data_IF_331627586987
#
_entry.id   IF_331627586987
#
_cell.length_a   1.000
_cell.length_b   1.000
_cell.length_c   1.000
_cell.angle_alpha   90.00
_cell.angle_beta   90.00
_cell.angle_gamma   90.00
#
_symmetry.space_group_name_H-M   'P 1'
#
loop_
_entity.id
_entity.type
_entity.pdbx_description
1 polymer ?
#
# COMPACT_ATOMS: atom_id res chain seq x y z
N UNK A 1 -23.31 10.98 40.48
CA UNK A 1 -22.78 10.33 39.66
C UNK A 1 -22.08 11.48 38.45
N UNK A 2 -20.70 10.88 38.99
CA UNK A 2 -19.67 12.23 38.02
C UNK A 2 -19.79 11.61 36.61
N UNK A 3 -20.29 12.26 35.10
CA UNK A 3 -19.56 11.56 34.11
C UNK A 3 -18.23 12.22 33.89
N UNK A 4 -17.37 11.53 33.59
CA UNK A 4 -16.21 12.05 33.16
C UNK A 4 -16.16 12.27 31.62
N UNK A 5 -15.78 13.44 30.95
CA UNK A 5 -15.27 13.91 29.59
C UNK A 5 -14.11 13.15 28.95
N UNK A 6 -14.29 11.98 28.37
CA UNK A 6 -13.43 12.02 27.50
C UNK A 6 -13.23 12.07 26.17
N UNK A 7 -12.09 12.57 25.25
CA UNK A 7 -11.78 12.74 23.78
C UNK A 7 -11.30 11.51 23.14
N UNK A 8 -11.44 10.79 22.14
CA UNK A 8 -10.48 10.18 21.80
C UNK A 8 -10.59 10.76 20.15
N UNK A 9 -9.21 10.28 19.71
CA UNK A 9 -8.59 11.08 18.35
C UNK A 9 -8.53 10.18 17.62
N UNK A 10 -9.11 9.63 16.64
CA UNK A 10 -9.01 8.73 15.72
C UNK A 10 -7.74 8.56 15.36
N UNK A 11 -6.72 7.18 14.85
CA UNK A 11 -4.94 7.06 14.61
C UNK A 11 -4.77 7.87 13.62
N UNK A 12 -5.82 7.68 12.40
CA UNK A 12 -5.24 8.42 10.81
C UNK A 12 -5.32 10.22 11.46
N UNK A 13 -6.01 11.06 11.74
CA UNK A 13 -6.11 12.27 11.80
C UNK A 13 -4.86 12.29 12.81
N UNK A 14 -4.76 11.57 13.97
CA UNK A 14 -4.10 11.99 14.64
C UNK A 14 -2.33 11.78 13.92
N UNK A 15 -2.49 10.84 13.48
CA UNK A 15 -0.71 10.75 11.92
C UNK A 15 -0.97 11.73 11.10
N UNK A 16 -2.34 12.13 10.57
CA UNK A 16 -2.30 13.76 9.54
C UNK A 16 -2.31 15.00 10.42
N UNK A 17 -2.43 14.90 11.26
CA UNK A 17 -1.97 16.71 12.07
C UNK A 17 -0.63 16.38 12.55
N UNK A 18 0.33 15.21 12.42
CA UNK A 18 1.68 15.15 12.72
C UNK A 18 2.26 15.41 11.23
N UNK A 19 1.56 15.47 10.33
CA UNK A 19 2.32 15.43 8.47
C UNK A 19 2.68 13.99 8.40
N UNK A 20 2.49 12.51 9.11
CA UNK A 20 2.88 11.31 8.51
C UNK A 20 1.91 10.41 7.86
N UNK A 21 0.77 11.09 7.91
CA UNK A 21 -0.67 10.37 6.70
C UNK A 21 -0.10 10.84 5.57
N UNK A 22 -0.47 9.67 4.83
CA UNK A 22 -0.53 10.11 3.05
C UNK A 22 -1.84 9.04 2.52
N UNK A 23 -1.75 9.79 1.30
CA UNK A 23 -3.12 8.54 0.43
C UNK A 23 -2.56 8.91 -0.96
N UNK A 24 -2.53 7.58 -1.65
CA UNK A 24 -2.65 7.65 -2.83
C UNK A 24 -3.71 6.97 -3.84
N UNK A 25 -3.84 6.76 -5.12
CA UNK A 25 -4.39 5.99 -5.97
C UNK A 25 -2.99 5.43 -7.44
N UNK A 26 -3.55 4.54 -7.80
CA UNK A 26 -2.59 4.20 -9.22
C UNK A 26 -4.33 3.47 -9.91
N UNK A 27 -3.74 3.20 -11.12
CA UNK A 27 -4.67 2.76 -11.97
C UNK A 27 -3.99 1.79 -13.06
N UNK A 28 -4.50 0.72 -13.33
CA UNK A 28 -3.65 -1.03 -13.43
C UNK A 28 -4.62 -1.79 -14.67
N UNK A 29 -4.19 -1.79 -15.90
CA UNK A 29 -5.03 -2.34 -16.93
C UNK A 29 -4.06 -3.57 -16.73
N UNK A 30 -5.40 -5.07 -17.18
CA UNK A 30 -4.72 -6.29 -16.97
C UNK A 30 -5.75 -7.00 -17.83
N UNK A 31 -5.58 -8.16 -17.54
CA UNK A 31 -6.53 -9.04 -18.99
C UNK A 31 -6.23 -10.02 -19.61
N UNK A 32 -7.21 -10.92 -20.40
CA UNK A 32 -6.30 -12.08 -21.54
C UNK A 32 -5.07 -12.70 -20.78
N UNK A 33 -5.67 -13.42 -19.42
CA UNK A 33 -4.63 -14.26 -18.57
C UNK A 33 -3.70 -13.08 -17.86
N UNK A 34 -3.23 -11.88 -18.59
CA UNK A 34 -2.45 -11.57 -17.45
C UNK A 34 -2.83 -10.56 -15.80
N UNK A 35 -2.45 -10.92 -15.06
CA UNK A 35 -2.49 -10.08 -13.32
C UNK A 35 -2.06 -8.76 -14.01
N UNK A 36 -2.04 -8.12 -12.98
CA UNK A 36 -1.35 -6.35 -12.62
C UNK A 36 -1.43 -6.35 -11.26
N UNK A 37 -0.61 -5.08 -10.52
CA UNK A 37 -0.63 -5.37 -9.07
C UNK A 37 -0.17 -3.81 -9.17
N UNK A 38 -0.46 -3.60 -7.62
CA UNK A 38 -0.44 -2.00 -7.17
C UNK A 38 0.14 -2.60 -5.50
N UNK A 39 1.49 -1.54 -5.40
CA UNK A 39 2.29 -1.77 -3.84
C UNK A 39 2.54 -0.72 -3.38
N UNK A 40 2.74 -0.39 -2.16
CA UNK A 40 3.64 0.04 -1.03
C UNK A 40 4.57 -0.51 -0.87
N UNK A 41 5.73 0.10 -1.45
CA UNK A 41 7.35 -0.51 -1.29
C UNK A 41 7.98 0.63 -0.20
N UNK A 42 8.41 -0.39 0.94
CA UNK A 42 9.06 0.65 2.19
C UNK A 42 10.43 0.39 1.78
N UNK A 43 11.48 1.24 1.10
CA UNK A 43 12.77 1.03 0.68
C UNK A 43 14.00 0.89 2.03
N UNK A 44 14.80 0.09 1.84
CA UNK A 44 15.84 -0.16 2.72
C UNK A 44 16.19 0.43 3.60
N UNK A 45 16.37 1.84 2.86
CA UNK A 45 17.17 2.98 3.40
C UNK A 45 15.72 4.08 4.01
N UNK A 46 14.62 4.04 4.34
CA UNK A 46 13.96 4.93 4.22
C UNK A 46 13.77 5.00 5.60
N UNK A 47 14.56 4.07 6.87
CA UNK A 47 14.74 4.62 8.13
C UNK A 47 12.83 4.95 8.85
N UNK A 48 11.91 4.30 8.11
CA UNK A 48 10.63 4.44 8.60
C UNK A 48 9.82 2.84 8.46
N UNK A 49 8.82 2.71 9.32
CA UNK A 49 8.10 1.76 9.32
C UNK A 49 6.78 2.31 8.80
N UNK A 50 6.63 1.30 7.55
CA UNK A 50 5.02 1.62 7.20
C UNK A 50 4.11 1.26 7.34
N UNK A 51 3.14 2.08 8.37
CA UNK A 51 1.61 1.02 8.48
C UNK A 51 0.67 1.42 7.64
N UNK A 52 -0.45 0.22 7.28
CA UNK A 52 -1.03 0.54 6.35
C UNK A 52 -2.60 0.79 6.79
N UNK A 53 -2.96 1.86 6.46
CA UNK A 53 -4.20 2.25 7.33
C UNK A 53 -5.28 1.31 6.76
N UNK A 54 -5.58 1.89 5.38
CA UNK A 54 -6.82 1.47 4.49
C UNK A 54 -6.51 1.46 3.22
N UNK A 55 -6.80 0.10 2.59
CA UNK A 55 -7.19 0.03 1.41
C UNK A 55 -8.23 -0.06 0.46
N UNK A 56 -8.34 0.32 -1.04
CA UNK A 56 -9.54 -0.23 -1.45
C UNK A 56 -9.12 -0.76 -2.78
N UNK A 57 -10.35 -1.71 -3.40
CA UNK A 57 -9.52 -2.45 -4.48
C UNK A 57 -10.88 -1.47 -5.73
N UNK A 58 -10.90 -0.87 -6.79
CA UNK A 58 -11.88 -0.56 -7.45
C UNK A 58 -11.90 -1.38 -8.76
N UNK A 59 -13.18 -2.25 -9.10
CA UNK A 59 -13.45 -2.70 -10.70
C UNK A 59 -14.69 -1.25 -11.17
N UNK A 60 -13.99 -0.68 -12.66
CA UNK A 60 -14.98 -0.34 -13.12
C UNK A 60 -15.15 -0.53 -14.34
N UNK A 61 -15.33 -1.96 -14.51
CA UNK A 61 -15.49 -2.57 -16.18
C UNK A 61 -16.75 -3.22 -15.41
N UNK A 62 -17.34 -4.21 -16.35
CA UNK A 62 -18.92 -5.17 -15.77
C UNK A 62 -17.94 -6.12 -16.00
N UNK A 63 -16.69 -6.44 -15.91
CA UNK A 63 -15.88 -7.91 -15.40
C UNK A 63 -15.61 -8.12 -14.44
N UNK A 64 -15.89 -9.38 -13.22
CA UNK A 64 -15.29 -9.14 -12.14
C UNK A 64 -14.01 -9.98 -12.60
N UNK A 65 -13.10 -9.72 -11.30
CA UNK A 65 -11.92 -9.89 -11.14
C UNK A 65 -11.61 -10.68 -9.51
N UNK A 66 -10.44 -11.19 -8.85
CA UNK A 66 -10.38 -11.82 -8.19
C UNK A 66 -8.83 -10.63 -7.71
N UNK A 67 -8.78 -10.53 -6.32
CA UNK A 67 -7.37 -9.55 -5.89
C UNK A 67 -7.12 -10.48 -4.70
N UNK A 68 -5.71 -10.13 -4.78
CA UNK A 68 -5.03 -10.93 -3.52
C UNK A 68 -3.94 -9.99 -2.91
N UNK A 69 -3.76 -10.30 -1.90
CA UNK A 69 -3.18 -9.33 -0.71
C UNK A 69 -1.87 -9.88 -0.68
N UNK A 70 -1.06 -9.46 -0.71
CA UNK A 70 0.49 -10.40 -0.40
C UNK A 70 1.46 -9.43 0.63
N UNK A 71 2.23 -10.35 1.48
CA UNK A 71 3.11 -9.80 2.37
C UNK A 71 4.62 -10.11 1.39
N UNK A 72 5.23 -9.04 1.31
CA UNK A 72 6.78 -8.83 1.03
C UNK A 72 7.01 -10.29 0.02
N UNK A 73 6.31 -9.71 -1.37
CA UNK A 73 6.52 -10.49 -2.35
C UNK A 73 7.18 -9.98 -2.98
N UNK A 74 7.94 -10.70 -4.08
CA UNK A 74 9.22 -10.50 -5.39
C UNK A 74 7.83 -10.12 -6.25
N UNK A 75 7.78 -8.97 -6.36
CA UNK A 75 6.79 -8.79 -8.00
C UNK A 75 7.54 -8.31 -9.28
N UNK A 76 6.98 -8.63 -10.56
CA UNK A 76 7.26 -8.51 -11.77
C UNK A 76 6.87 -7.94 -12.84
N UNK A 77 7.28 -8.01 -14.12
CA UNK A 77 6.94 -6.56 -14.52
C UNK A 77 7.55 -5.10 -14.71
N UNK A 78 7.02 -4.59 -15.52
CA UNK A 78 7.32 -3.09 -15.58
C UNK A 78 6.96 -2.08 -14.60
N UNK A 79 7.44 -1.93 -13.51
CA UNK A 79 7.11 -0.93 -12.42
C UNK A 79 7.13 0.11 -12.34
N UNK A 80 5.88 0.81 -12.16
CA UNK A 80 5.94 2.57 -12.63
C UNK A 80 5.44 2.83 -11.18
N UNK A 81 6.23 4.24 -10.40
CA UNK A 81 5.68 5.06 -9.67
C UNK A 81 4.47 5.57 -9.90
N UNK A 82 3.49 5.50 -9.16
CA UNK A 82 2.09 6.50 -8.71
C UNK A 82 2.13 8.33 -8.17
N UNK A 83 2.38 9.09 -9.79
CA UNK A 83 1.94 10.32 -9.29
C UNK A 83 1.15 11.12 -8.48
N UNK A 84 0.11 10.11 -8.39
CA UNK A 84 -1.64 10.25 -7.16
C UNK A 84 -0.87 10.15 -6.13
N UNK A 85 -0.35 10.94 -5.87
CA UNK A 85 0.09 10.49 -4.09
C UNK A 85 0.06 12.27 -3.03
N UNK A 86 -0.21 11.84 -1.80
CA UNK A 86 -0.69 13.39 -1.18
C UNK A 86 -0.49 13.18 0.15
N UNK A 87 0.25 14.06 1.04
CA UNK A 87 -0.30 14.05 2.36
C UNK A 87 -1.77 14.36 2.88
N UNK A 88 -1.88 13.68 3.61
CA UNK A 88 -4.00 13.41 3.63
C UNK A 88 -3.91 15.18 4.20
N UNK A 89 -3.20 15.93 5.06
CA UNK A 89 -2.46 16.99 5.57
C UNK A 89 -2.28 18.14 4.74
N UNK A 90 -2.88 18.80 3.54
CA UNK A 90 -2.51 20.00 2.81
C UNK A 90 -2.55 21.37 3.56
N UNK A 91 -2.60 21.57 5.01
CA UNK A 91 -2.48 22.93 5.52
C UNK A 91 -0.76 23.15 6.15
N UNK A 92 -0.24 21.57 6.13
CA UNK A 92 1.36 21.82 6.75
C UNK A 92 2.26 22.53 5.90
N UNK A 93 3.06 22.89 6.07
CA UNK A 93 4.06 23.47 4.93
C UNK A 93 5.62 23.56 5.36
N UNK A 94 6.34 22.90 4.98
CA UNK A 94 6.03 22.44 3.51
C UNK A 94 5.19 21.23 3.00
N UNK A 95 4.24 20.77 2.65
CA UNK A 95 3.92 19.39 1.89
C UNK A 95 4.89 18.08 2.75
N UNK A 96 4.17 17.72 3.47
CA UNK A 96 5.11 16.48 4.05
C UNK A 96 5.17 15.42 2.64
N UNK A 97 6.65 14.65 2.75
CA UNK A 97 6.45 13.71 1.33
C UNK A 97 7.03 12.55 1.89
N UNK A 98 5.98 11.28 1.03
CA UNK A 98 6.63 10.07 1.93
C UNK A 98 7.75 9.53 1.40
N UNK A 99 8.71 8.70 2.05
CA UNK A 99 9.62 7.77 1.78
C UNK A 99 9.23 6.32 1.84
N UNK A 100 7.84 5.78 1.67
CA UNK A 100 7.35 4.37 1.31
C UNK A 100 6.83 5.28 -0.47
N UNK A 101 7.37 4.36 -1.43
CA UNK A 101 6.98 4.18 -2.51
C UNK A 101 5.58 3.74 -3.08
N UNK A 102 4.77 4.28 -3.13
CA UNK A 102 3.43 3.26 -4.36
C UNK A 102 4.07 3.65 -5.49
N UNK A 103 3.93 1.85 -5.64
CA UNK A 103 4.11 1.33 -7.35
C UNK A 103 3.27 0.50 -7.86
N UNK A 104 2.90 0.38 -9.08
CA UNK A 104 2.21 -0.59 -9.43
C UNK A 104 2.76 -1.22 -10.92
N UNK A 105 2.33 -2.08 -11.26
CA UNK A 105 2.64 -2.91 -12.87
C UNK A 105 1.47 -3.13 -13.28
N UNK A 106 0.84 -2.80 -14.80
CA UNK A 106 -0.17 -3.62 -15.43
C UNK A 106 0.66 -4.66 -16.42
N UNK A 107 -0.42 -5.64 -17.08
CA UNK A 107 0.03 -6.54 -18.32
C UNK A 107 0.90 -7.89 -17.53
N UNK A 108 0.97 -7.87 -16.30
CA UNK A 108 2.32 -9.14 -15.92
C UNK A 108 1.68 -10.27 -16.14
N UNK A 109 3.17 -10.81 -16.53
CA UNK A 109 2.89 -11.96 -16.83
C UNK A 109 2.87 -13.55 -15.82
N UNK A 110 3.68 -12.84 -14.77
CA UNK A 110 4.19 -13.84 -13.69
C UNK A 110 3.41 -13.27 -12.13
N UNK A 111 2.84 -14.26 -11.59
CA UNK A 111 1.86 -13.68 -10.35
C UNK A 111 3.68 -13.49 -9.12
N UNK A 112 2.91 -12.99 -8.24
CA UNK A 112 4.11 -12.60 -7.34
C UNK A 112 4.36 -14.01 -6.04
N UNK A 113 5.97 -14.11 -6.15
CA UNK A 113 6.47 -15.05 -6.14
C UNK A 113 7.25 -14.49 -4.25
N UNK A 114 7.39 -15.97 -3.69
CA UNK A 114 7.85 -15.49 -1.80
C UNK A 114 7.00 -14.66 -1.76
N UNK A 115 7.48 -14.13 0.03
CA UNK A 115 6.69 -13.86 0.49
C UNK A 115 5.45 -14.47 1.02
N UNK A 116 4.13 -13.73 1.42
CA UNK A 116 3.35 -14.67 2.25
C UNK A 116 1.55 -14.28 1.13
N UNK A 117 0.63 -15.09 0.79
CA UNK A 117 -0.70 -14.62 0.23
C UNK A 117 -1.61 -14.56 1.62
N UNK A 118 -1.77 -13.68 2.18
CA UNK A 118 -2.44 -13.44 3.48
C UNK A 118 -4.29 -13.54 3.52
N UNK A 119 -4.80 -13.34 2.01
CA UNK A 119 -6.07 -13.55 1.51
C UNK A 119 -6.13 -12.89 0.27
N UNK A 120 -7.67 -13.20 0.03
CA UNK A 120 -8.05 -12.83 -1.46
C UNK A 120 -9.80 -12.61 -1.38
N UNK A 121 -9.66 -12.53 -2.66
CA UNK A 121 -11.15 -11.81 -2.69
C UNK A 121 -11.55 -11.52 -4.06
N UNK A 122 -13.16 -11.76 -4.50
CA UNK A 122 -13.64 -11.46 -5.90
C UNK A 122 -13.95 -10.03 -5.63
N UNK A 123 -14.07 -9.10 -6.65
CA UNK A 123 -14.24 -7.96 -7.17
C UNK A 123 -15.30 -8.16 -8.03
N UNK A 124 -16.88 -7.60 -7.25
CA UNK A 124 -17.52 -7.49 -8.36
C UNK A 124 -17.18 -6.59 -9.60
N UNK A 125 -18.27 -6.26 -10.65
CA UNK A 125 -18.22 -5.33 -11.63
C UNK A 125 -18.78 -4.18 -11.13
N UNK A 126 -18.37 -2.81 -11.39
CA UNK A 126 -18.70 -1.67 -10.68
C UNK A 126 -18.92 -1.36 -9.53
N UNK A 127 -18.14 -1.83 -8.63
CA UNK A 127 -17.96 -2.09 -7.17
C UNK A 127 -16.18 -1.77 -6.72
N UNK A 128 -16.46 -0.80 -5.34
CA UNK A 128 -14.87 -0.60 -5.01
C UNK A 128 -15.54 -1.56 -3.51
N UNK A 129 -14.04 -2.22 -3.12
CA UNK A 129 -14.00 -3.28 -1.78
C UNK A 129 -13.17 -2.29 -1.14
N UNK A 130 -13.63 -2.12 0.05
CA UNK A 130 -12.91 -1.11 1.07
C UNK A 130 -12.30 -2.27 2.36
N UNK A 131 -11.05 -1.94 2.59
CA UNK A 131 -10.45 -3.01 3.98
C UNK A 131 -10.01 -1.63 4.52
N UNK A 132 -10.29 -1.50 6.49
CA UNK A 132 -9.96 -0.89 6.79
C UNK A 132 -8.79 -1.69 8.16
N UNK A 133 -7.20 -1.73 8.05
CA UNK A 133 -6.32 -2.24 8.37
C UNK A 133 -5.76 -1.75 9.72
N UNK A 134 -6.40 -0.36 10.23
CA UNK A 134 -6.15 0.51 11.23
C UNK A 134 -4.70 0.57 11.77
N UNK A 135 -3.77 0.22 10.51
CA UNK A 135 -1.95 0.61 10.67
C UNK A 135 -1.47 -1.22 11.27
N UNK A 136 -2.59 -2.47 11.70
CA UNK A 136 -1.98 -3.23 12.02
C UNK A 136 -1.08 -4.45 11.49
N UNK A 137 -0.76 -3.91 10.01
CA UNK A 137 -0.27 -4.81 9.17
C UNK A 137 1.66 -3.44 8.95
N UNK A 138 2.73 -3.87 9.54
CA UNK A 138 3.60 -3.10 9.90
C UNK A 138 4.40 -3.58 8.95
N UNK A 139 5.58 -2.84 8.07
CA UNK A 139 6.13 -3.41 7.59
C UNK A 139 7.68 -2.47 7.36
N UNK A 140 8.91 -3.00 7.86
CA UNK A 140 9.96 -2.78 8.06
C UNK A 140 10.77 -2.25 6.78
N UNK A 141 11.65 -1.46 6.75
CA UNK A 141 12.47 -0.54 5.45
C UNK A 141 12.91 -2.25 4.98
N UNK A 142 12.77 -2.50 3.43
CA UNK A 142 12.90 -3.49 3.07
C UNK A 142 11.47 -4.35 2.52
N UNK A 143 10.78 -4.11 3.13
CA UNK A 143 9.72 -4.70 3.59
C UNK A 143 8.29 -4.42 1.96
N UNK A 144 7.33 -4.76 2.22
CA UNK A 144 6.23 -4.13 1.44
C UNK A 144 5.02 -4.96 1.60
N UNK A 145 3.74 -3.80 1.42
CA UNK A 145 2.57 -4.45 0.95
C UNK A 145 1.53 -4.57 -0.97
N UNK A 146 1.45 -5.69 -0.67
CA UNK A 146 1.40 -5.68 -2.17
C UNK A 146 -0.56 -5.97 -2.25
N UNK A 147 -1.43 -5.77 -3.60
CA UNK A 147 -2.25 -6.22 -4.02
C UNK A 147 -2.33 -6.73 -5.39
N UNK A 148 -2.69 -7.71 -5.71
CA UNK A 148 -2.75 -8.44 -6.75
C UNK A 148 -3.45 -8.85 -7.85
N UNK A 149 -3.56 -8.23 -8.96
CA UNK A 149 -5.05 -8.55 -9.89
C UNK A 149 -5.08 -9.90 -10.74
N UNK A 150 -6.13 -10.87 -10.63
CA UNK A 150 -6.13 -11.98 -11.30
C UNK A 150 -7.42 -11.98 -11.98
N UNK A 151 -7.60 -11.66 -13.56
CA UNK A 151 -8.72 -11.52 -14.36
C UNK A 151 -9.62 -13.08 -14.25
N UNK A 152 -10.57 -13.00 -14.72
CA UNK A 152 -11.00 -14.31 -14.93
C UNK A 152 -10.56 -15.71 -15.68
N UNK A 153 -10.81 -16.37 -15.96
CA UNK A 153 -9.76 -17.95 -16.59
C UNK A 153 -10.63 -17.52 -17.98
N UNK A 154 -12.07 -17.13 -17.73
CA UNK A 154 -12.59 -17.47 -19.13
C UNK A 154 -12.86 -15.83 -20.08
N UNK A 155 -12.33 -14.69 -19.73
CA UNK A 155 -12.24 -14.32 -20.05
C UNK A 155 -11.18 -13.24 -20.83
N UNK A 156 -11.12 -13.20 -21.97
CA UNK A 156 -10.00 -11.77 -22.87
C UNK A 156 -10.11 -10.67 -22.55
N UNK A 157 -11.16 -10.29 -21.96
CA UNK A 157 -11.50 -8.36 -22.57
C UNK A 157 -10.06 -7.94 -21.45
N UNK A 158 -9.99 -6.66 -21.60
CA UNK A 158 -9.75 -6.02 -20.73
C UNK A 158 -10.00 -5.19 -19.61
N UNK A 159 -9.19 -5.33 -18.37
CA UNK A 159 -9.84 -4.63 -16.74
C UNK A 159 -9.26 -3.41 -16.59
N UNK A 160 -9.68 -2.81 -16.35
CA UNK A 160 -9.53 -1.24 -15.24
C UNK A 160 -9.43 -1.76 -13.93
N UNK A 161 -8.14 -2.03 -13.63
CA UNK A 161 -8.58 -1.82 -11.78
C UNK A 161 -7.98 -0.32 -11.51
N UNK A 162 -8.63 -0.43 -10.10
CA UNK A 162 -7.66 0.77 -8.92
C UNK A 162 -7.43 0.42 -7.81
N UNK A 163 -6.23 0.58 -7.43
CA UNK A 163 -6.17 0.86 -5.70
C UNK A 163 -5.61 1.85 -5.27
N UNK A 164 -6.52 2.28 -4.70
CA UNK A 164 -6.10 3.30 -3.03
C UNK A 164 -5.72 2.95 -2.06
N UNK A 165 -4.29 3.77 -1.52
CA UNK A 165 -3.80 3.28 -0.05
C UNK A 165 -4.01 4.63 0.82
N UNK A 166 -4.58 4.08 2.12
CA UNK A 166 -3.97 5.19 3.16
C UNK A 166 -2.91 4.58 4.24
N UNK A 167 -1.66 5.27 4.50
CA UNK A 167 -0.95 4.28 4.99
C UNK A 167 -0.22 5.93 6.02
N UNK A 168 0.54 5.36 6.98
CA UNK A 168 1.18 6.15 7.99
C UNK A 168 3.05 6.18 7.66
N UNK A 169 3.53 6.78 7.88
CA UNK A 169 5.23 6.50 8.59
C UNK A 169 5.63 6.86 9.78
N UNK A 170 5.88 5.88 10.33
CA UNK A 170 6.84 6.12 11.64
C UNK A 170 8.10 5.57 11.63
N UNK A 171 8.90 7.10 12.11
CA UNK A 171 10.37 6.67 12.19
C UNK A 171 10.61 5.68 13.27
N UNK A 172 11.82 4.60 12.37
CA UNK A 172 12.56 3.62 13.42
C UNK A 172 13.29 4.98 14.49
N UNK A 173 13.05 4.55 16.06
CA UNK A 173 13.85 4.91 16.75
C UNK A 173 15.34 4.20 17.12
N UNK A 174 16.47 4.51 16.66
CA UNK A 174 17.71 3.76 16.61
C UNK A 174 17.65 4.10 18.36
N UNK A 175 17.76 2.33 18.80
CA UNK A 175 18.37 2.69 20.13
C UNK A 175 19.52 2.53 20.31
N UNK A 176 20.40 2.70 21.32
CA UNK A 176 21.62 2.39 21.38
C UNK A 176 22.53 1.66 20.91
N UNK A 177 22.01 0.31 20.66
CA UNK A 177 22.54 -0.61 19.95
C UNK A 177 22.53 -0.49 18.65
N UNK A 178 21.94 0.49 17.95
CA UNK A 178 21.95 0.62 16.06
C UNK A 178 23.59 1.19 15.58
N UNK A 179 24.57 1.60 16.58
CA UNK A 179 25.49 2.27 16.53
C UNK A 179 26.64 1.09 15.39
N UNK A 180 26.48 -0.48 16.41
CA UNK A 180 27.03 -1.52 15.01
C UNK A 180 27.01 -1.78 13.98
N UNK A 181 25.66 -1.26 13.21
CA UNK A 181 25.25 -1.09 11.72
C UNK A 181 26.20 0.05 10.90
N UNK A 182 26.44 1.19 11.87
CA UNK A 182 27.54 1.97 11.28
C UNK A 182 29.31 2.06 10.91
N UNK A 183 29.76 1.24 12.08
CA UNK A 183 30.77 0.49 11.96
C UNK A 183 30.74 -0.70 10.87
N UNK A 184 30.46 -1.49 9.92
CA UNK A 184 30.72 -2.45 9.11
C UNK A 184 30.32 -2.16 7.70
N UNK A 185 30.31 -0.54 7.04
CA UNK A 185 29.14 -0.08 6.12
C UNK A 185 29.73 1.30 5.26
N UNK A 186 31.10 1.42 5.26
CA UNK A 186 31.88 1.88 4.89
C UNK A 186 33.04 1.32 3.98
N UNK A 187 33.11 1.37 2.49
CA UNK A 187 34.30 0.78 1.70
C UNK A 187 35.81 1.48 2.59
#
# INVERSE_FOLDING_TARGET
MHINKTVNIPIALYKSLQGKYFVGLSREEFGAGKSAWAALINPVHSRVNLHVNVFTVGNVTDIPFLFQVWFNPKLSGNPQLTDMISPANTALFPPPKPKVQFMFASNVDKLPQGGVLVFGRAVPPETTIVSEEDGKFIFPPGGSFAINYLPPETSSKKILGRVAFGWWEEKIKCGKNCLLQKLFRDP
#
